data_IF_768427596707
#
_entry.id   IF_768427596707
#
_cell.length_a   1.000
_cell.length_b   1.000
_cell.length_c   1.000
_cell.angle_alpha   90.00
_cell.angle_beta   90.00
_cell.angle_gamma   90.00
#
_symmetry.space_group_name_H-M   'P 1'
#
loop_
_entity.id
_entity.type
_entity.pdbx_description
1 polymer ?
#
# COMPACT_ATOMS: atom_id res chain seq x y z
N UNK A 1 -10.92 -20.39 13.28
CA UNK A 1 -9.61 -19.64 13.56
C UNK A 1 -9.67 -17.92 13.73
N UNK A 2 -8.93 -17.81 14.52
CA UNK A 2 -8.80 -16.22 14.18
C UNK A 2 -9.03 -15.60 13.60
N UNK A 3 -9.74 -14.16 13.57
CA UNK A 3 -9.93 -13.04 12.53
C UNK A 3 -9.36 -12.38 12.98
N UNK A 4 -9.00 -11.19 11.55
CA UNK A 4 -8.16 -10.18 11.57
C UNK A 4 -8.41 -9.15 11.09
N UNK A 5 -8.50 -7.41 11.60
CA UNK A 5 -9.01 -6.91 10.43
C UNK A 5 -8.09 -6.60 8.80
N UNK A 6 -9.07 -6.85 7.98
CA UNK A 6 -8.20 -6.41 6.45
C UNK A 6 -8.66 -4.69 6.10
N UNK A 7 -7.86 -4.27 5.66
CA UNK A 7 -7.69 -2.67 5.75
C UNK A 7 -7.47 -2.50 3.80
N UNK A 8 -8.36 -1.33 3.07
CA UNK A 8 -7.98 -1.34 2.07
C UNK A 8 -7.01 0.22 2.07
N UNK A 9 -6.36 -0.28 1.17
CA UNK A 9 -5.09 0.57 1.07
C UNK A 9 -4.98 1.04 -0.35
N UNK A 10 -6.01 1.99 -0.50
CA UNK A 10 -5.97 3.16 -1.82
C UNK A 10 -4.64 3.57 -2.03
N UNK A 11 -4.57 4.15 -3.59
CA UNK A 11 -3.38 4.38 -4.11
C UNK A 11 -2.78 5.77 -3.16
N UNK A 12 -1.45 5.47 -3.07
CA UNK A 12 -0.77 6.56 -2.18
C UNK A 12 0.60 6.18 -2.88
N UNK A 13 1.67 7.24 -2.35
CA UNK A 13 3.08 7.71 -2.43
C UNK A 13 3.97 7.41 -0.90
N UNK A 14 4.63 7.31 -1.12
CA UNK A 14 5.94 7.29 0.03
C UNK A 14 6.83 8.15 -0.68
N UNK A 15 7.42 9.60 0.27
CA UNK A 15 8.42 9.89 -0.76
C UNK A 15 10.11 10.33 0.10
N UNK A 16 11.01 10.19 -0.25
CA UNK A 16 12.43 10.89 0.12
C UNK A 16 11.81 12.53 0.62
N UNK A 17 13.20 12.85 1.35
CA UNK A 17 13.22 14.27 1.68
C UNK A 17 13.84 14.98 0.41
N UNK A 18 14.35 14.29 -0.42
CA UNK A 18 14.72 15.48 -1.08
C UNK A 18 13.38 15.42 -2.01
N UNK A 19 12.54 14.67 -2.77
CA UNK A 19 11.04 14.62 -3.28
C UNK A 19 10.37 15.44 -3.03
N UNK A 20 10.24 15.37 -1.29
CA UNK A 20 9.12 16.04 -0.70
C UNK A 20 9.90 17.93 -0.87
N UNK A 21 11.12 18.07 -0.62
CA UNK A 21 11.29 19.79 -0.71
C UNK A 21 11.43 20.10 -2.36
N UNK A 22 11.65 18.99 -3.50
CA UNK A 22 11.25 19.59 -4.59
C UNK A 22 9.50 19.78 -4.87
N UNK A 23 8.95 18.76 -4.67
CA UNK A 23 7.48 19.14 -4.78
C UNK A 23 6.91 20.02 -4.11
N UNK A 24 7.00 20.66 -2.51
CA UNK A 24 6.49 20.94 -1.63
C UNK A 24 6.96 22.67 -1.22
N UNK A 25 8.85 22.63 -1.48
CA UNK A 25 9.44 23.74 -1.35
C UNK A 25 10.39 23.33 -0.34
N UNK A 26 11.59 23.92 -0.03
CA UNK A 26 12.77 23.62 0.47
C UNK A 26 12.34 23.54 1.85
N UNK A 27 12.70 22.75 2.61
CA UNK A 27 12.43 22.62 4.37
C UNK A 27 11.28 22.29 4.40
N UNK A 28 10.56 21.93 3.14
CA UNK A 28 9.38 21.12 3.66
C UNK A 28 9.13 19.67 4.88
N UNK A 29 8.56 19.59 5.30
CA UNK A 29 8.08 18.85 5.96
C UNK A 29 6.88 18.04 6.19
N UNK A 30 6.52 16.83 6.17
CA UNK A 30 5.28 16.10 6.29
C UNK A 30 4.05 16.63 7.60
N UNK A 31 2.89 17.30 7.22
CA UNK A 31 1.77 17.12 8.11
C UNK A 31 0.96 16.08 8.39
N UNK A 32 1.05 15.80 9.46
CA UNK A 32 0.14 14.26 9.81
C UNK A 32 -1.17 15.20 9.82
N UNK A 33 -2.52 14.35 9.20
CA UNK A 33 -3.82 14.14 9.17
C UNK A 33 -4.15 13.53 10.24
N UNK A 34 -3.77 12.28 9.72
CA UNK A 34 -4.45 11.03 10.74
C UNK A 34 -3.65 9.87 11.25
N UNK A 35 -3.75 9.14 12.16
CA UNK A 35 -2.33 7.90 11.84
C UNK A 35 -3.06 6.75 11.45
N UNK A 36 -2.68 5.69 10.76
CA UNK A 36 -2.38 4.82 10.27
C UNK A 36 -2.68 3.75 11.36
N UNK A 37 -3.01 2.13 10.79
CA UNK A 37 -3.22 0.97 11.68
C UNK A 37 -1.66 0.60 11.64
N UNK A 38 -0.69 0.61 11.38
CA UNK A 38 0.57 0.53 10.89
C UNK A 38 1.31 1.66 12.26
N UNK A 39 1.98 1.21 13.41
CA UNK A 39 2.68 2.05 13.97
C UNK A 39 3.68 3.16 13.32
N UNK A 40 3.28 4.43 14.00
CA UNK A 40 4.08 5.35 12.95
C UNK A 40 3.91 5.76 11.55
N UNK A 41 3.36 4.72 11.18
CA UNK A 41 2.63 5.23 9.96
C UNK A 41 1.35 5.97 9.98
N UNK A 42 1.78 7.25 9.06
CA UNK A 42 0.34 8.13 8.86
C UNK A 42 -0.10 8.74 7.76
N UNK A 43 -1.15 9.34 7.62
CA UNK A 43 -1.67 10.25 6.33
C UNK A 43 -1.33 11.34 6.58
N UNK A 44 -0.85 11.70 5.41
CA UNK A 44 -0.53 13.28 5.45
C UNK A 44 -1.82 14.26 4.52
N UNK A 45 -1.59 15.41 4.58
CA UNK A 45 -2.31 16.58 4.37
C UNK A 45 -1.99 16.55 2.78
N UNK A 46 -0.53 16.53 2.36
CA UNK A 46 -0.20 16.80 1.23
C UNK A 46 -0.46 15.75 -0.11
N UNK A 47 -0.49 16.62 -0.71
CA UNK A 47 -1.38 15.33 -2.08
C UNK A 47 -0.30 16.41 -3.35
N UNK A 48 -0.12 14.53 -4.08
CA UNK A 48 0.49 14.87 -5.18
C UNK A 48 -0.25 14.36 -6.26
N UNK A 49 0.00 14.58 -7.72
CA UNK A 49 -0.66 13.98 -9.28
C UNK A 49 0.30 13.18 -9.26
N UNK A 50 0.02 12.18 -9.75
CA UNK A 50 1.14 10.80 -10.07
C UNK A 50 0.78 10.91 -11.76
N UNK A 51 1.77 11.70 -12.81
CA UNK A 51 1.63 11.58 -14.28
C UNK A 51 1.71 10.19 -14.56
N UNK A 52 1.29 9.77 -15.96
CA UNK A 52 2.12 8.63 -16.61
C UNK A 52 1.55 8.98 -17.93
N UNK A 53 2.55 7.92 -18.88
CA UNK A 53 2.00 8.37 -20.70
C UNK A 53 0.94 7.90 -20.88
N UNK A 54 -0.23 7.83 -19.85
CA UNK A 54 -1.67 8.06 -20.92
C UNK A 54 -2.59 9.60 -20.11
N UNK A 55 -2.43 9.37 -19.08
CA UNK A 55 -3.45 10.08 -17.75
C UNK A 55 -2.22 10.08 -16.46
N UNK A 56 -2.91 11.30 -15.92
CA UNK A 56 -2.81 11.71 -14.42
C UNK A 56 -3.49 11.16 -13.57
N UNK A 57 -3.24 10.58 -12.26
CA UNK A 57 -4.26 10.42 -11.31
C UNK A 57 -3.82 12.12 -10.51
N UNK A 58 -5.05 13.05 -10.04
CA UNK A 58 -4.93 14.18 -9.01
C UNK A 58 -5.13 13.30 -7.91
N UNK A 59 -4.76 14.33 -6.54
CA UNK A 59 -5.02 14.37 -5.46
C UNK A 59 -4.36 12.94 -4.66
N UNK A 60 -3.14 12.34 -5.25
CA UNK A 60 -2.47 11.30 -4.39
C UNK A 60 -2.31 11.44 -3.12
N UNK A 61 -2.28 10.38 -1.97
CA UNK A 61 -2.21 10.56 -1.00
C UNK A 61 -0.68 10.22 -0.81
N UNK A 62 -0.24 11.39 0.06
CA UNK A 62 1.60 10.93 0.42
C UNK A 62 1.33 10.32 1.43
N UNK A 63 1.87 9.11 2.02
CA UNK A 63 1.85 7.96 3.77
C UNK A 63 3.58 8.64 4.09
N UNK A 64 3.55 8.99 5.40
CA UNK A 64 4.58 9.34 6.13
C UNK A 64 4.93 8.26 7.07
N UNK A 65 5.91 8.21 7.39
CA UNK A 65 6.83 9.16 7.61
C UNK A 65 7.90 9.57 6.06
N UNK A 66 8.43 10.01 5.70
CA UNK A 66 10.01 10.16 4.50
C UNK A 66 10.16 8.82 4.44
N UNK A 67 10.74 8.15 3.36
CA UNK A 67 11.42 7.22 3.30
C UNK A 67 12.64 7.50 2.20
N UNK A 68 13.73 6.28 2.35
CA UNK A 68 14.94 6.40 1.35
C UNK A 68 14.59 6.55 -0.13
N UNK A 69 14.02 5.56 -0.27
CA UNK A 69 13.17 5.62 -2.13
C UNK A 69 12.01 5.88 -1.62
N UNK A 70 11.53 6.82 -3.24
CA UNK A 70 10.10 7.30 -3.46
C UNK A 70 9.35 5.73 -4.12
N UNK A 71 8.27 5.71 -3.78
CA UNK A 71 6.97 4.47 -4.24
C UNK A 71 6.22 4.94 -3.89
N UNK A 72 5.21 4.66 -5.19
CA UNK A 72 4.15 5.17 -5.66
C UNK A 72 3.14 3.86 -5.69
N UNK A 73 2.24 3.31 -5.12
CA UNK A 73 1.36 2.29 -4.98
C UNK A 73 -0.03 2.71 -5.23
N UNK A 74 -0.10 1.14 -6.62
CA UNK A 74 -1.21 1.88 -7.20
C UNK A 74 -1.74 0.34 -7.16
N UNK A 75 -3.18 0.35 -7.60
CA UNK A 75 -4.12 -1.14 -7.93
C UNK A 75 -3.63 -1.15 -9.29
N UNK A 76 -3.31 -2.16 -10.09
CA UNK A 76 -3.98 -2.68 -11.07
C UNK A 76 -4.42 -2.30 -12.07
N UNK A 77 -5.97 -1.53 -12.01
CA UNK A 77 -6.54 -0.76 -13.13
C UNK A 77 -6.19 0.73 -12.80
N UNK A 78 -5.52 0.89 -11.77
CA UNK A 78 -5.08 2.64 -11.42
C UNK A 78 -3.92 2.64 -12.54
N UNK A 79 -2.85 1.71 -12.80
CA UNK A 79 -1.59 1.69 -13.14
C UNK A 79 -1.66 1.32 -14.64
N UNK A 80 -2.62 0.86 -14.84
CA UNK A 80 -3.52 0.22 -16.47
C UNK A 80 -3.75 1.44 -17.25
N UNK A 81 -5.22 2.88 -15.85
CA UNK A 81 -5.09 3.79 -16.20
C UNK A 81 -4.42 4.75 -17.18
N UNK A 82 -3.61 5.24 -16.45
CA UNK A 82 -2.03 5.98 -16.57
C UNK A 82 -1.26 5.46 -17.51
N UNK A 83 -1.54 4.48 -18.05
CA UNK A 83 -0.56 3.46 -18.88
C UNK A 83 0.79 3.35 -18.53
N UNK A 84 0.75 2.85 -17.16
CA UNK A 84 2.52 2.37 -16.18
C UNK A 84 2.05 1.03 -16.29
N UNK A 85 3.04 0.52 -16.49
CA UNK A 85 3.52 -1.30 -16.17
C UNK A 85 3.98 -1.49 -14.96
N UNK A 86 2.87 -1.58 -13.99
CA UNK A 86 3.49 -1.78 -12.17
C UNK A 86 3.64 -3.08 -12.32
N UNK A 87 4.43 -3.66 -11.75
CA UNK A 87 4.83 -5.02 -11.20
C UNK A 87 4.15 -5.58 -9.57
N UNK A 88 3.54 -7.03 -9.35
CA UNK A 88 3.73 -6.55 -8.38
C UNK A 88 4.99 -7.12 -7.61
N UNK A 89 4.91 -6.29 -6.02
CA UNK A 89 5.76 -6.53 -5.31
C UNK A 89 5.68 -6.26 -4.14
N UNK A 90 6.61 -7.04 -2.77
CA UNK A 90 6.21 -6.44 -1.86
C UNK A 90 6.42 -4.88 -1.89
N UNK A 91 6.26 -4.25 -0.58
CA UNK A 91 6.59 -2.87 -0.56
C UNK A 91 8.01 -2.28 0.13
N UNK A 92 8.65 -2.05 -0.54
CA UNK A 92 10.14 -1.51 -0.39
C UNK A 92 11.05 -2.15 -1.63
N UNK A 93 10.58 -3.26 -2.35
CA UNK A 93 10.85 -4.14 -3.48
C UNK A 93 10.29 -3.33 -4.53
N UNK A 94 10.89 -1.88 -5.36
CA UNK A 94 11.07 -0.96 -6.46
C UNK A 94 11.59 -0.92 -7.72
N UNK A 95 12.75 -1.67 -7.49
CA UNK A 95 13.84 -2.48 -8.58
C UNK A 95 13.22 -2.53 -9.93
N UNK A 96 13.67 -1.63 -10.96
CA UNK A 96 13.32 -2.18 -12.38
C UNK A 96 11.24 -1.92 -12.45
N UNK A 97 10.75 -1.18 -11.18
CA UNK A 97 9.21 -1.26 -11.14
C UNK A 97 8.85 -0.06 -12.20
N UNK A 98 8.22 0.16 -12.89
CA UNK A 98 7.35 1.12 -13.41
C UNK A 98 7.82 2.55 -12.99
N UNK A 99 7.70 3.41 -14.35
CA UNK A 99 8.31 4.57 -13.90
C UNK A 99 7.19 6.00 -14.05
N UNK A 100 6.91 6.84 -13.30
CA UNK A 100 5.84 8.14 -13.65
C UNK A 100 6.77 9.41 -13.31
N UNK A 101 6.01 10.39 -13.63
CA UNK A 101 6.52 11.77 -13.33
C UNK A 101 5.49 11.74 -11.71
N UNK A 102 6.06 12.74 -10.58
CA UNK A 102 5.11 12.99 -9.56
C UNK A 102 5.32 14.87 -9.34
N UNK A 103 4.72 15.40 -9.55
CA UNK A 103 3.71 16.50 -9.38
C UNK A 103 2.66 17.26 -8.47
N UNK A 104 3.87 17.96 -7.80
CA UNK A 104 3.24 18.90 -6.37
C UNK A 104 3.63 20.62 -6.86
N UNK A 105 3.07 21.32 -5.90
CA UNK A 105 2.69 22.81 -5.91
C UNK A 105 4.07 23.72 -6.32
N UNK A 106 4.97 22.86 -6.06
CA UNK A 106 6.51 23.79 -6.55
C UNK A 106 7.44 23.11 -7.01
N UNK A 107 7.32 22.21 -7.82
CA UNK A 107 7.78 21.23 -8.84
C UNK A 107 7.06 19.95 -9.27
N UNK A 108 8.17 19.36 -9.70
CA UNK A 108 7.86 18.01 -10.44
C UNK A 108 9.48 16.97 -9.80
N UNK A 109 9.11 15.86 -10.24
CA UNK A 109 9.79 14.57 -10.12
C UNK A 109 9.57 13.66 -10.92
N UNK A 110 11.08 13.21 -11.84
CA UNK A 110 10.91 11.80 -12.72
C UNK A 110 11.25 11.20 -11.82
N UNK A 111 10.22 9.97 -11.62
CA UNK A 111 10.64 8.69 -11.25
C UNK A 111 11.07 7.85 -12.14
N UNK A 112 12.20 7.32 -12.72
CA UNK A 112 12.56 6.39 -13.12
C UNK A 112 12.17 4.74 -13.23
N UNK A 113 11.78 4.54 -11.71
CA UNK A 113 11.49 3.35 -10.99
C UNK A 113 10.41 3.58 -10.17
N UNK A 114 10.15 2.93 -8.97
CA UNK A 114 8.95 3.28 -7.96
C UNK A 114 7.84 2.60 -7.59
N UNK A 115 6.72 2.82 -9.22
CA UNK A 115 5.43 2.52 -9.08
C UNK A 115 5.12 0.39 -8.96
N UNK A 116 4.66 0.72 -8.33
CA UNK A 116 3.94 -1.00 -7.79
C UNK A 116 2.51 -1.22 -7.25
N UNK A 117 2.11 -2.41 -7.86
CA UNK A 117 1.21 -2.80 -7.47
C UNK A 117 1.70 -3.51 -5.76
N UNK A 118 1.27 -3.46 -4.74
CA UNK A 118 1.40 -3.68 -3.65
C UNK A 118 0.98 -5.01 -3.51
N UNK A 119 2.03 -6.36 -3.51
CA UNK A 119 1.10 -7.21 -2.73
C UNK A 119 1.09 -7.90 -1.46
N UNK A 120 -0.08 -8.14 -1.41
CA UNK A 120 -1.62 -8.19 -0.61
C UNK A 120 -0.69 -9.18 0.40
N UNK A 121 -0.61 -8.32 1.88
CA UNK A 121 0.25 -9.35 2.98
C UNK A 121 -0.67 -9.06 4.16
N UNK A 122 -0.43 -9.96 5.66
CA UNK A 122 -0.40 -9.71 6.63
C UNK A 122 0.12 -9.29 7.59
N UNK A 123 0.01 -7.78 8.14
CA UNK A 123 1.17 -7.62 9.06
C UNK A 123 1.00 -8.43 10.80
N UNK A 124 1.97 -8.92 11.42
CA UNK A 124 1.51 -9.43 12.18
C UNK A 124 2.72 -8.83 13.13
N UNK A 125 2.61 -9.57 14.73
CA UNK A 125 4.03 -9.60 15.90
C UNK A 125 4.16 -11.08 15.88
N UNK A 126 5.45 -11.08 16.46
CA UNK A 126 5.21 -12.84 16.68
C UNK A 126 4.45 -13.32 17.50
N UNK A 127 3.83 -13.05 18.76
CA UNK A 127 2.86 -13.53 19.11
C UNK A 127 2.23 -13.76 18.73
N UNK A 128 1.74 -12.56 17.54
CA UNK A 128 0.32 -12.91 17.01
C UNK A 128 0.97 -14.28 15.50
N UNK A 129 1.64 -14.00 15.15
CA UNK A 129 2.25 -15.34 14.23
C UNK A 129 2.55 -16.91 14.70
N UNK A 130 3.05 -17.00 15.72
CA UNK A 130 2.95 -17.94 16.57
C UNK A 130 1.13 -18.58 16.88
N UNK A 131 0.10 -17.75 17.56
CA UNK A 131 -1.07 -17.91 17.37
C UNK A 131 -1.66 -18.58 16.11
N UNK A 132 -1.60 -17.62 14.87
CA UNK A 132 -1.84 -17.97 14.22
C UNK A 132 -0.98 -19.05 13.15
N UNK A 133 -0.04 -19.82 13.93
CA UNK A 133 0.87 -21.03 13.62
C UNK A 133 1.33 -20.73 12.02
N UNK A 134 2.16 -19.22 11.90
CA UNK A 134 2.74 -18.83 10.58
C UNK A 134 3.63 -18.35 11.18
N UNK A 135 4.82 -18.09 10.03
CA UNK A 135 6.28 -17.61 9.93
C UNK A 135 6.58 -16.13 8.99
N UNK A 136 7.46 -15.60 9.29
CA UNK A 136 7.80 -14.60 7.98
C UNK A 136 8.07 -15.30 7.17
N UNK A 137 7.01 -14.27 5.67
CA UNK A 137 7.46 -14.57 4.60
C UNK A 137 6.72 -15.89 3.88
N UNK A 138 5.69 -16.85 5.26
CA UNK A 138 4.63 -17.79 4.87
C UNK A 138 3.73 -17.05 3.59
N UNK A 139 3.23 -17.96 2.95
CA UNK A 139 2.23 -17.85 1.92
C UNK A 139 1.37 -18.28 2.24
N UNK A 140 0.00 -17.98 2.09
CA UNK A 140 -1.45 -18.28 2.78
C UNK A 140 -2.66 -17.95 1.96
N UNK A 141 -3.80 -18.58 2.39
CA UNK A 141 -4.97 -18.28 1.75
C UNK A 141 -5.93 -17.33 3.19
N UNK A 142 -6.38 -16.04 2.42
CA UNK A 142 -7.18 -15.60 3.39
C UNK A 142 -8.52 -15.73 2.79
N UNK A 143 -9.56 -16.35 3.82
CA UNK A 143 -11.18 -16.27 3.28
C UNK A 143 -11.68 -14.62 3.80
N UNK A 144 -12.03 -13.86 3.25
CA UNK A 144 -12.78 -12.54 3.78
C UNK A 144 -14.27 -12.47 3.08
N UNK A 145 -14.89 -12.63 4.01
CA UNK A 145 -16.55 -12.53 4.29
C UNK A 145 -17.60 -11.65 3.54
N UNK A 146 -18.35 -11.34 2.41
CA UNK A 146 -19.16 -10.15 2.67
C UNK A 146 -20.13 -10.91 2.19
N UNK A 147 -21.44 -9.95 2.06
CA UNK A 147 -22.58 -10.12 1.71
C UNK A 147 -22.74 -10.08 0.44
N UNK A 148 -22.19 -10.38 -0.74
CA UNK A 148 -22.64 -11.54 -1.99
C UNK A 148 -21.08 -11.54 -2.72
N UNK A 149 -20.03 -11.11 -1.90
CA UNK A 149 -18.53 -11.06 -3.14
C UNK A 149 -17.51 -12.35 -1.92
N UNK A 150 -18.36 -12.91 -1.13
CA UNK A 150 -17.44 -13.78 -0.38
C UNK A 150 -15.89 -14.66 -1.48
N UNK A 151 -14.86 -14.34 -0.74
CA UNK A 151 -14.22 -14.95 -1.78
C UNK A 151 -12.49 -15.16 -1.22
N UNK A 152 -12.03 -16.48 -1.39
CA UNK A 152 -10.27 -16.35 -1.01
C UNK A 152 -9.15 -15.82 -1.69
N UNK A 153 -8.70 -15.10 -1.10
CA UNK A 153 -7.27 -14.45 -1.71
C UNK A 153 -6.03 -15.18 -1.29
N UNK A 154 -5.95 -16.20 -2.40
CA UNK A 154 -4.49 -17.07 -1.84
C UNK A 154 -3.53 -15.96 -2.07
N UNK A 155 -2.36 -16.58 -1.93
CA UNK A 155 -0.89 -16.10 -2.29
C UNK A 155 -0.96 -14.71 -1.39
N UNK A 156 -1.07 -14.88 -0.24
CA UNK A 156 -0.90 -13.59 1.16
C UNK A 156 0.14 -13.73 1.79
N UNK A 157 1.16 -12.96 1.83
CA UNK A 157 2.74 -12.99 2.32
C UNK A 157 2.03 -12.71 3.56
N UNK A 158 2.95 -13.29 4.77
CA UNK A 158 2.87 -13.31 6.02
C UNK A 158 4.03 -12.18 6.43
N UNK A 159 3.88 -11.22 6.67
CA UNK A 159 5.01 -10.37 7.39
C UNK A 159 5.11 -9.88 9.45
N UNK A 160 6.22 -10.18 9.14
CA UNK A 160 6.58 -10.62 11.09
C UNK A 160 7.40 -9.66 11.62
N UNK A 161 6.83 -8.49 12.55
CA UNK A 161 8.10 -7.41 13.18
C UNK A 161 7.24 -7.07 14.34
N UNK A 162 8.31 -6.72 15.20
CA UNK A 162 7.91 -6.41 16.71
C UNK A 162 7.65 -5.04 16.44
N UNK A 163 7.22 -4.56 15.72
CA UNK A 163 7.10 -2.89 15.11
C UNK A 163 5.65 -2.63 14.13
N UNK A 164 4.87 -4.12 14.33
CA UNK A 164 3.56 -4.08 13.75
C UNK A 164 2.62 -4.40 14.44
N UNK A 165 1.28 -3.76 13.81
CA UNK A 165 -0.41 -3.97 14.36
C UNK A 165 -0.98 -5.37 13.27
N UNK A 166 -1.21 -6.22 14.16
CA UNK A 166 -1.91 -7.14 13.53
C UNK A 166 -3.58 -6.45 12.28
N UNK A 167 -2.89 -6.76 10.96
CA UNK A 167 -3.69 -6.14 9.89
C UNK A 167 -3.20 -6.78 8.31
N UNK A 168 -4.29 -7.39 7.68
CA UNK A 168 -4.34 -7.41 6.19
C UNK A 168 -4.14 -6.60 5.25
N UNK A 169 -3.30 -6.02 4.32
CA UNK A 169 -3.58 -4.88 3.66
C UNK A 169 -4.07 -5.48 1.63
N UNK A 170 -4.70 -4.87 1.59
CA UNK A 170 -5.39 -5.30 0.01
C UNK A 170 -5.36 -4.51 -0.89
N UNK A 171 -5.06 -3.77 -1.92
CA UNK A 171 -5.10 -3.02 -2.50
C UNK A 171 -7.22 -2.58 -3.70
N UNK A 172 -7.03 -1.49 -3.74
CA UNK A 172 -8.30 -1.36 -4.34
C UNK A 172 -9.53 -2.37 -5.19
N UNK A 173 -8.78 -2.71 -6.22
CA UNK A 173 -9.36 -4.05 -7.00
C UNK A 173 -9.41 -5.10 -6.20
N UNK A 174 -8.42 -5.33 -4.96
CA UNK A 174 -8.74 -6.90 -4.56
C UNK A 174 -9.71 -6.19 -3.49
N UNK A 175 -9.71 -5.23 -2.84
CA UNK A 175 -11.33 -4.82 -2.06
C UNK A 175 -12.38 -5.38 -2.83
N UNK A 176 -12.69 -4.25 -4.11
CA UNK A 176 -13.68 -4.19 -5.04
C UNK A 176 -14.08 -5.39 -5.34
N UNK A 177 -13.36 -6.49 -5.41
CA UNK A 177 -13.90 -7.74 -5.87
C UNK A 177 -14.08 -8.85 -5.03
N UNK A 178 -13.80 -8.45 -3.81
CA UNK A 178 -14.24 -9.46 -1.88
C UNK A 178 -15.33 -8.24 -1.79
N UNK A 179 -15.57 -7.54 -1.95
CA UNK A 179 -16.87 -6.32 -1.59
C UNK A 179 -16.51 -5.92 -0.60
N UNK A 180 -15.68 -5.65 -0.26
CA UNK A 180 -14.66 -5.51 1.68
C UNK A 180 -15.48 -4.16 1.81
N UNK A 181 -16.16 -3.63 3.07
CA UNK A 181 -17.11 -2.95 4.00
C UNK A 181 -16.23 -2.33 4.72
N UNK A 182 -16.56 -1.20 5.77
CA UNK A 182 -15.43 -0.61 6.14
C UNK A 182 -15.07 -1.06 7.61
N UNK A 183 -15.58 -2.05 7.88
CA UNK A 183 -15.13 -2.93 9.14
C UNK A 183 -15.31 -4.74 8.64
N UNK A 184 -14.20 -4.46 7.78
CA UNK A 184 -14.04 -6.19 6.98
C UNK A 184 -12.78 -6.40 7.60
N UNK A 185 -13.39 -8.60 7.83
CA UNK A 185 -12.32 -9.45 8.75
C UNK A 185 -12.05 -10.58 7.90
N UNK A 186 -10.76 -10.85 7.93
CA UNK A 186 -10.50 -12.45 7.10
C UNK A 186 -9.68 -12.88 8.33
N UNK A 187 -10.20 -14.40 7.85
CA UNK A 187 -9.42 -15.68 8.11
C UNK A 187 -8.65 -16.53 7.44
N UNK A 188 -7.62 -16.83 8.12
CA UNK A 188 -6.62 -18.04 7.22
C UNK A 188 -6.99 -19.23 7.37
N UNK A 189 -7.15 -19.55 5.96
CA UNK A 189 -8.12 -20.93 5.62
C UNK A 189 -6.78 -21.79 5.06
N UNK A 190 -7.13 -23.13 5.29
CA UNK A 190 -6.14 -24.26 4.81
C UNK A 190 -6.93 -24.36 3.19
N UNK A 191 -6.44 -24.89 2.15
CA UNK A 191 -6.80 -25.05 0.78
C UNK A 191 -6.66 -26.54 0.43
#
# INVERSE_FOLDING_TARGET
>A
MPKFIVETSARHVHVTQETLETLFGKGATLTKKKDLSQPGQFACEERVTVVGPKKELANVSILGPVRKADQIELSATDARSIGVAAPIRESGDTAGSGACKLVGPCGEVECSEGVIVAKRHIHMTPADAETFGVKDKDIVAVKIESAERTAILCYTVIRVSDKFALAMHIDTDESNAVGAGREQYGEIVKL
#
